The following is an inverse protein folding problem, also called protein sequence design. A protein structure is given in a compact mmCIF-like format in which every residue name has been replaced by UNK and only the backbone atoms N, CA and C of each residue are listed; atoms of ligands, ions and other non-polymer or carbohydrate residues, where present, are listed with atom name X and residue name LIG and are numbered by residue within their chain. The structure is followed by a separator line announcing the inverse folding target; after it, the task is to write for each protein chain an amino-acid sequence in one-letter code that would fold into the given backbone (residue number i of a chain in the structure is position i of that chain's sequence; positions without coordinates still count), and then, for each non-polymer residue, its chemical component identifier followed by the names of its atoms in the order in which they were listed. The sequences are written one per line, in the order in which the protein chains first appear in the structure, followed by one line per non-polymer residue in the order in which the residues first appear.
data_IF_686464151664
#
_entry.id   IF_686464151664
#
_cell.length_a   1.000
_cell.length_b   1.000
_cell.length_c   1.000
_cell.angle_alpha   90.00
_cell.angle_beta   90.00
_cell.angle_gamma   90.00
#
_symmetry.space_group_name_H-M   'P 1'
#
loop_
_entity.id
_entity.type
_entity.pdbx_description
1 polymer ?
#
# COMPACT_ATOMS: atom_id res chain seq x y z
N UNK A 1 -5.26 1.83 -5.36
CA UNK A 1 -4.99 3.57 -5.18
C UNK A 1 -3.61 3.61 -6.53
N UNK A 2 -2.73 2.87 -6.24
CA UNK A 2 -1.85 2.92 -7.49
C UNK A 2 -2.09 3.18 -8.78
N UNK A 3 -3.08 2.73 -9.24
CA UNK A 3 -3.49 3.19 -10.70
C UNK A 3 -4.49 3.99 -10.93
N UNK A 4 -5.16 4.43 -9.90
CA UNK A 4 -5.78 5.85 -10.12
C UNK A 4 -5.13 7.37 -10.27
N UNK A 5 -3.78 6.74 -9.36
CA UNK A 5 -2.90 8.06 -9.27
C UNK A 5 -1.97 7.96 -10.23
N UNK A 6 -1.92 6.91 -11.01
CA UNK A 6 -0.85 7.05 -12.24
C UNK A 6 -1.94 7.28 -13.45
N UNK A 7 -3.23 7.35 -13.12
CA UNK A 7 -4.04 8.12 -14.39
C UNK A 7 -4.06 9.44 -14.33
N UNK A 8 -3.90 10.19 -13.13
CA UNK A 8 -3.73 11.49 -12.73
C UNK A 8 -5.23 11.80 -12.05
N UNK A 9 -5.89 10.85 -11.68
CA UNK A 9 -6.95 10.74 -10.55
C UNK A 9 -6.72 10.99 -9.12
N UNK A 10 -7.62 12.03 -9.23
CA UNK A 10 -7.33 12.51 -7.61
C UNK A 10 -8.36 11.69 -6.75
N UNK A 11 -7.28 10.91 -5.64
CA UNK A 11 -8.51 9.86 -4.95
C UNK A 11 -8.09 10.57 -3.34
N UNK A 12 -7.86 11.67 -2.72
CA UNK A 12 -7.67 12.00 -1.60
C UNK A 12 -7.20 11.28 -0.94
N UNK A 13 -6.44 9.79 -1.12
CA UNK A 13 -5.48 9.23 -0.33
C UNK A 13 -3.89 9.19 -0.34
N UNK A 14 -3.78 9.43 0.58
CA UNK A 14 -2.08 9.57 1.16
C UNK A 14 -1.59 7.52 1.20
N UNK A 15 -0.32 7.54 0.00
CA UNK A 15 -0.19 6.35 -0.56
C UNK A 15 0.66 6.16 0.76
N UNK A 16 1.67 7.32 1.10
CA UNK A 16 2.60 6.51 2.23
C UNK A 16 1.91 6.42 3.95
N UNK A 17 0.52 7.10 4.27
CA UNK A 17 0.56 6.65 5.35
C UNK A 17 -0.54 5.26 5.28
N UNK A 18 -1.33 4.99 3.76
CA UNK A 18 -1.95 3.65 3.51
C UNK A 18 -0.60 2.53 3.73
N UNK A 19 0.48 3.11 3.73
CA UNK A 19 1.21 2.26 3.23
C UNK A 19 1.81 1.77 4.89
N UNK A 20 2.01 2.55 6.08
CA UNK A 20 2.36 2.38 7.14
C UNK A 20 1.24 1.58 7.58
N UNK A 21 0.25 1.82 7.49
CA UNK A 21 -1.31 1.33 8.03
C UNK A 21 -1.40 -0.24 7.24
N UNK A 22 -0.87 -0.51 6.05
CA UNK A 22 -0.68 -2.03 5.71
C UNK A 22 0.48 -2.52 6.25
N UNK A 23 1.52 -2.41 6.53
CA UNK A 23 2.50 -2.14 7.10
C UNK A 23 2.24 -2.87 8.55
N UNK A 24 2.11 -2.18 9.33
CA UNK A 24 1.59 -2.18 10.62
C UNK A 24 0.69 -3.81 10.71
N UNK A 25 -0.52 -3.34 10.26
CA UNK A 25 -1.17 -5.12 9.69
C UNK A 25 -0.84 -5.87 9.62
N UNK A 26 0.41 -6.17 8.14
CA UNK A 26 0.87 -7.30 7.97
C UNK A 26 1.38 -7.77 9.39
N UNK A 27 2.50 -7.43 9.94
CA UNK A 27 3.21 -7.84 11.20
C UNK A 27 2.10 -8.33 12.39
N UNK A 28 0.68 -7.72 12.10
CA UNK A 28 0.00 -8.52 13.21
C UNK A 28 -0.61 -9.45 12.76
N UNK A 29 -0.28 -10.11 11.65
CA UNK A 29 -1.51 -11.15 10.62
C UNK A 29 -0.36 -12.04 10.94
N UNK A 30 0.94 -11.95 10.68
CA UNK A 30 1.92 -12.61 10.23
C UNK A 30 2.22 -13.09 9.12
N UNK A 31 1.59 -12.67 8.18
CA UNK A 31 1.67 -13.28 6.30
C UNK A 31 1.99 -12.12 5.95
N UNK A 32 2.52 -12.33 4.34
CA UNK A 32 2.27 -11.07 3.70
C UNK A 32 1.29 -10.53 3.03
N UNK A 33 1.26 -9.13 3.21
CA UNK A 33 0.01 -8.77 2.14
C UNK A 33 0.07 -9.20 0.55
N UNK A 34 -1.26 -9.51 -0.30
CA UNK A 34 -1.46 -9.92 -1.45
C UNK A 34 -1.03 -8.32 -2.47
N UNK A 35 -0.76 -7.14 -1.64
CA UNK A 35 -1.01 -6.40 -2.35
C UNK A 35 0.54 -6.51 -3.43
N UNK A 36 0.60 -6.09 -4.61
CA UNK A 36 2.03 -6.19 -5.76
C UNK A 36 2.34 -4.88 -5.20
N UNK A 37 2.10 -3.55 -5.11
CA UNK A 37 2.59 -2.65 -4.81
C UNK A 37 3.68 -2.98 -3.51
N UNK A 38 3.14 -3.93 -2.27
CA UNK A 38 4.05 -4.02 -0.94
C UNK A 38 4.85 -4.58 -0.93
N UNK A 39 4.57 -5.54 -2.01
CA UNK A 39 5.79 -6.51 -2.25
C UNK A 39 6.95 -5.64 -3.36
N UNK A 40 6.61 -4.79 -3.57
CA UNK A 40 8.03 -4.05 -4.71
C UNK A 40 8.68 -2.67 -3.75
N UNK A 41 7.90 -2.49 -2.57
CA UNK A 41 8.87 -1.96 -1.60
C UNK A 41 9.02 -2.31 -0.46
N UNK A 42 8.93 -3.90 -0.06
CA UNK A 42 9.18 -4.69 0.99
C UNK A 42 10.55 -5.09 0.96
N UNK A 43 11.57 -4.74 -0.21
CA UNK A 43 12.76 -5.59 -0.30
C UNK A 43 13.93 -4.66 0.59
#
# INVERSE_FOLDING_TARGET
VYMLHGMDIATGIDVGRLTEAALFIQEKIGRPLSSRYLQTIST
#
